data_IF_947823992059
#
_entry.id   IF_947823992059
#
_cell.length_a   1.000
_cell.length_b   1.000
_cell.length_c   1.000
_cell.angle_alpha   90.00
_cell.angle_beta   90.00
_cell.angle_gamma   90.00
#
_symmetry.space_group_name_H-M   'P 1'
#
loop_
_entity.id
_entity.type
_entity.pdbx_description
1 polymer ?
#
# COMPACT_ATOMS: atom_id res chain seq x y z
N UNK A 1 -23.57 -19.94 -33.41
CA UNK A 1 -23.99 -19.08 -33.24
C UNK A 1 -23.38 -18.31 -32.25
N UNK A 2 -22.63 -17.38 -32.55
CA UNK A 2 -21.94 -16.29 -31.30
C UNK A 2 -23.10 -15.48 -30.40
N UNK A 3 -23.42 -15.73 -29.28
CA UNK A 3 -23.96 -14.62 -28.43
C UNK A 3 -23.35 -13.67 -28.19
N UNK A 4 -23.81 -12.17 -28.29
CA UNK A 4 -23.23 -10.96 -28.05
C UNK A 4 -23.74 -10.55 -27.13
N UNK A 5 -22.85 -10.99 -25.83
CA UNK A 5 -22.50 -10.12 -24.70
C UNK A 5 -22.83 -8.77 -24.74
N UNK A 6 -23.96 -8.18 -24.24
CA UNK A 6 -24.30 -7.05 -23.96
C UNK A 6 -23.08 -6.20 -23.37
N UNK A 7 -22.00 -5.18 -23.81
CA UNK A 7 -21.78 -4.23 -22.64
C UNK A 7 -22.75 -3.67 -22.10
N UNK A 8 -23.09 -3.43 -21.09
CA UNK A 8 -23.54 -2.47 -20.05
C UNK A 8 -22.46 -1.16 -19.50
N UNK A 9 -22.77 -0.54 -20.11
CA UNK A 9 -21.76 0.70 -20.07
C UNK A 9 -22.61 1.53 -18.54
N UNK A 10 -21.81 1.15 -17.11
CA UNK A 10 -22.49 1.49 -15.79
C UNK A 10 -21.77 3.52 -15.74
N UNK A 11 -22.76 4.09 -16.10
CA UNK A 11 -22.08 5.15 -16.37
C UNK A 11 -21.87 5.50 -14.73
N UNK A 12 -20.52 5.87 -14.14
CA UNK A 12 -20.39 6.40 -12.90
C UNK A 12 -20.62 7.99 -12.63
N UNK A 13 -21.90 8.19 -12.52
CA UNK A 13 -22.47 9.32 -11.77
C UNK A 13 -21.69 9.64 -10.39
N UNK A 14 -21.25 9.15 -10.17
CA UNK A 14 -20.55 9.29 -8.56
C UNK A 14 -20.64 10.48 -8.12
N UNK A 15 -22.36 10.88 -7.50
CA UNK A 15 -22.59 12.23 -6.23
C UNK A 15 -21.10 11.75 -5.63
N UNK A 16 -20.37 13.18 -5.42
CA UNK A 16 -19.76 12.92 -4.41
C UNK A 16 -19.99 13.78 -3.04
N UNK A 17 -20.12 12.88 -2.10
CA UNK A 17 -20.68 12.61 -0.80
C UNK A 17 -20.26 14.41 -0.42
N UNK A 18 -21.31 14.87 0.19
CA UNK A 18 -20.48 16.42 0.73
C UNK A 18 -19.86 16.13 2.09
N UNK A 19 -18.77 16.17 2.12
CA UNK A 19 -17.86 15.91 3.22
C UNK A 19 -17.91 17.07 4.37
N UNK A 20 -17.95 16.60 5.33
CA UNK A 20 -18.49 18.35 6.21
C UNK A 20 -16.89 18.52 6.34
N UNK A 21 -17.29 20.55 6.08
CA UNK A 21 -16.14 21.34 6.08
C UNK A 21 -15.58 21.73 7.79
N UNK A 22 -14.65 21.86 7.77
CA UNK A 22 -14.32 22.23 8.96
C UNK A 22 -14.08 21.83 10.74
N UNK A 23 -13.77 20.73 9.98
CA UNK A 23 -13.30 19.83 11.60
C UNK A 23 -11.96 20.42 11.20
N UNK A 24 -11.32 20.58 12.61
CA UNK A 24 -9.81 20.26 13.10
C UNK A 24 -9.12 19.56 12.96
N UNK A 25 -8.40 19.03 12.71
CA UNK A 25 -7.28 18.05 12.44
C UNK A 25 -6.52 17.48 13.79
N UNK A 26 -8.41 17.51 14.44
CA UNK A 26 -8.22 16.74 16.03
C UNK A 26 -7.57 15.15 16.26
N UNK A 27 -7.02 14.78 17.78
CA UNK A 27 -5.36 14.94 17.42
C UNK A 27 -4.82 13.50 16.58
N UNK A 28 -4.02 14.46 15.35
CA UNK A 28 -3.16 13.39 15.11
C UNK A 28 -3.02 12.37 15.68
N UNK A 29 -2.40 11.28 14.67
CA UNK A 29 -2.27 10.25 15.12
C UNK A 29 -0.38 10.06 16.14
N UNK A 30 -0.73 9.59 17.03
CA UNK A 30 0.73 9.80 18.77
C UNK A 30 1.66 8.98 17.63
N UNK A 31 2.57 10.53 18.00
CA UNK A 31 4.27 9.47 17.54
C UNK A 31 4.46 8.55 18.36
N UNK A 32 4.90 7.31 18.07
CA UNK A 32 5.45 6.22 18.74
C UNK A 32 6.97 6.54 18.96
N UNK A 33 7.39 6.37 17.69
CA UNK A 33 8.91 6.13 17.47
C UNK A 33 9.27 6.61 16.06
N UNK A 34 10.94 6.48 15.50
CA UNK A 34 11.18 6.34 14.25
C UNK A 34 12.37 5.43 13.96
N UNK A 35 12.96 5.10 12.74
CA UNK A 35 13.91 3.91 12.48
C UNK A 35 14.61 4.56 11.55
N UNK A 36 15.90 4.84 11.08
CA UNK A 36 16.53 5.00 10.60
C UNK A 36 16.95 3.45 9.71
N UNK A 37 16.30 3.24 8.43
CA UNK A 37 16.39 2.20 7.65
C UNK A 37 17.46 2.26 6.40
N UNK A 38 18.00 1.34 6.27
CA UNK A 38 18.87 1.07 4.95
C UNK A 38 18.55 0.05 3.93
N UNK A 39 17.88 0.36 2.86
CA UNK A 39 17.59 -0.27 1.49
C UNK A 39 18.58 -0.24 0.41
N UNK A 40 19.26 -1.62 -0.07
CA UNK A 40 19.90 -1.84 -1.12
C UNK A 40 19.18 -1.78 -2.37
N UNK A 41 20.11 -1.34 -3.23
CA UNK A 41 19.28 -1.86 -4.53
C UNK A 41 19.40 -2.94 -5.13
N UNK A 42 18.13 -3.32 -5.68
CA UNK A 42 17.60 -4.42 -6.74
C UNK A 42 19.10 -5.20 -7.04
N UNK A 43 19.38 -6.38 -6.84
CA UNK A 43 20.60 -6.80 -7.65
C UNK A 43 21.60 -6.67 -7.18
N UNK A 44 21.83 -5.85 -6.34
CA UNK A 44 23.12 -5.54 -5.22
C UNK A 44 23.50 -5.75 -3.73
N UNK A 45 24.39 -6.62 -3.95
CA UNK A 45 24.28 -6.88 -1.86
C UNK A 45 24.88 -6.02 -1.36
N UNK A 46 25.85 -4.73 -1.79
CA UNK A 46 26.20 -4.14 -1.66
C UNK A 46 25.37 -2.94 -0.70
N UNK A 47 26.33 -3.34 0.96
CA UNK A 47 25.51 -2.07 1.97
C UNK A 47 25.91 -0.41 1.60
N UNK A 48 27.27 -0.59 1.30
CA UNK A 48 27.57 1.35 1.27
C UNK A 48 26.79 2.04 -0.20
N UNK A 49 26.52 0.87 -1.12
CA UNK A 49 24.66 1.89 -2.08
C UNK A 49 23.76 1.63 -1.51
N UNK A 50 23.73 1.47 -0.25
CA UNK A 50 22.06 1.15 0.20
C UNK A 50 21.27 2.48 0.29
N UNK A 51 20.36 3.08 0.10
CA UNK A 51 19.89 4.16 0.65
C UNK A 51 19.27 4.37 1.64
N UNK A 52 19.03 5.53 2.67
CA UNK A 52 18.70 5.63 3.88
C UNK A 52 17.46 6.19 3.90
N UNK A 53 16.45 5.78 4.61
CA UNK A 53 14.99 5.85 4.66
C UNK A 53 14.63 6.36 5.81
N UNK A 54 14.15 7.41 6.40
CA UNK A 54 13.63 7.68 7.53
C UNK A 54 12.24 7.25 7.56
N UNK A 55 11.65 6.51 8.80
CA UNK A 55 10.28 5.95 8.77
C UNK A 55 9.96 6.21 10.50
N UNK A 56 8.94 7.07 10.27
CA UNK A 56 7.92 7.38 11.45
C UNK A 56 6.97 6.38 11.66
N UNK A 57 6.37 5.87 13.28
CA UNK A 57 5.70 5.17 13.29
C UNK A 57 4.69 6.07 14.32
N UNK A 58 3.22 6.26 14.27
CA UNK A 58 2.13 6.52 14.30
C UNK A 58 1.23 5.35 15.38
N UNK A 59 0.44 5.86 16.36
CA UNK A 59 -0.87 5.01 16.60
C UNK A 59 -1.90 6.07 16.74
N UNK A 60 -3.30 5.27 15.81
CA UNK A 60 -4.52 6.40 15.95
C UNK A 60 -5.57 5.36 16.89
N UNK A 61 -5.73 6.11 17.66
CA UNK A 61 -6.64 5.06 19.09
C UNK A 61 -7.56 5.06 18.17
N UNK A 62 -8.74 5.99 17.62
CA UNK A 62 -10.03 5.88 17.46
C UNK A 62 -10.16 5.48 15.92
N UNK A 63 -9.12 4.92 14.88
CA UNK A 63 -9.05 3.96 13.89
C UNK A 63 -8.75 2.59 14.40
N UNK A 64 -7.97 2.70 15.74
CA UNK A 64 -7.28 1.28 15.91
C UNK A 64 -6.23 1.01 14.69
N UNK A 65 -5.52 1.51 14.67
CA UNK A 65 -4.49 2.03 13.37
C UNK A 65 -3.46 2.21 13.76
N UNK A 66 -2.06 1.18 14.00
CA UNK A 66 -0.83 1.24 13.56
C UNK A 66 -0.29 2.45 11.67
N UNK A 67 -0.14 3.16 11.67
CA UNK A 67 0.57 4.43 10.88
C UNK A 67 2.32 4.07 10.46
N UNK A 68 2.47 3.46 9.63
CA UNK A 68 4.27 3.70 9.61
C UNK A 68 4.24 5.09 8.21
N UNK A 69 5.18 5.61 7.98
CA UNK A 69 5.19 6.76 6.78
C UNK A 69 6.95 7.04 6.43
N UNK A 70 7.16 7.26 5.63
CA UNK A 70 8.73 7.16 5.08
C UNK A 70 8.94 8.68 5.10
N UNK A 71 10.14 8.97 5.27
CA UNK A 71 10.75 10.63 4.68
C UNK A 71 10.81 11.17 3.42
N UNK A 72 9.66 9.85 2.15
CA UNK A 72 8.91 10.28 1.03
C UNK A 72 7.73 10.09 1.06
N UNK A 73 7.04 9.76 2.27
CA UNK A 73 5.59 10.17 2.59
C UNK A 73 4.93 8.64 2.21
N UNK A 74 5.53 7.75 1.74
CA UNK A 74 4.56 6.74 1.33
C UNK A 74 4.18 5.69 3.18
N UNK A 75 3.08 5.27 2.50
CA UNK A 75 2.02 4.56 3.82
C UNK A 75 2.72 2.96 3.90
N UNK A 76 2.35 2.61 5.34
CA UNK A 76 2.06 1.21 5.01
C UNK A 76 0.91 1.33 6.71
N UNK A 77 0.06 0.48 6.82
CA UNK A 77 -0.76 0.19 7.87
C UNK A 77 -0.99 -0.45 8.47
N UNK A 78 -1.11 -1.22 9.55
CA UNK A 78 -1.36 -2.07 10.57
C UNK A 78 -2.91 -1.82 11.52
N UNK A 79 -3.34 -3.43 11.73
CA UNK A 79 -4.39 -3.02 13.29
C UNK A 79 -3.06 -2.46 14.37
N UNK A 80 -3.88 -1.17 14.96
CA UNK A 80 -2.68 -1.01 16.32
C UNK A 80 -2.84 -2.43 17.25
N UNK A 81 -1.88 -2.26 18.23
CA UNK A 81 -1.30 -3.77 18.84
C UNK A 81 -0.48 -3.00 20.37
N UNK A 82 0.09 -3.23 21.47
CA UNK A 82 0.28 -3.27 22.30
C UNK A 82 1.71 -2.64 21.80
N UNK A 83 1.99 -1.39 22.42
CA UNK A 83 3.83 -1.09 22.01
C UNK A 83 4.85 -1.51 22.87
N UNK A 84 5.58 -2.42 22.94
CA UNK A 84 6.87 -2.39 23.63
C UNK A 84 7.72 -1.55 24.38
N UNK A 85 8.51 -1.86 24.89
CA UNK A 85 9.61 -1.21 25.69
C UNK A 85 10.62 -0.64 24.20
N UNK A 86 11.33 -1.83 23.76
CA UNK A 86 12.17 -2.10 23.10
C UNK A 86 11.88 -1.20 21.36
N UNK A 87 11.87 -0.15 20.69
CA UNK A 87 11.40 0.59 20.26
C UNK A 87 12.55 0.29 18.34
N UNK A 88 13.19 -0.69 18.54
CA UNK A 88 14.33 -0.59 17.72
C UNK A 88 13.82 -1.11 16.85
N UNK A 89 14.13 -1.60 15.54
CA UNK A 89 13.89 -2.44 14.34
C UNK A 89 15.29 -3.02 14.03
N UNK A 90 15.64 -4.75 14.02
CA UNK A 90 16.44 -5.22 13.75
C UNK A 90 15.88 -5.87 12.25
N UNK A 91 17.19 -5.45 11.57
CA UNK A 91 16.85 -6.15 10.09
C UNK A 91 17.22 -7.70 9.99
N UNK A 92 16.75 -8.06 9.21
CA UNK A 92 16.23 -9.77 9.55
C UNK A 92 16.58 -10.54 7.80
N UNK A 93 16.25 -9.77 6.62
CA UNK A 93 16.80 -10.16 5.38
C UNK A 93 16.08 -9.22 4.19
N UNK A 94 16.56 -9.37 2.92
CA UNK A 94 16.36 -8.45 2.11
C UNK A 94 16.07 -9.56 0.83
N UNK A 95 15.63 -8.94 0.10
CA UNK A 95 14.93 -9.58 -1.15
C UNK A 95 14.90 -8.98 -2.35
N UNK A 96 15.46 -9.34 -3.08
CA UNK A 96 15.14 -8.77 -4.61
C UNK A 96 14.07 -9.12 -5.31
N UNK A 97 13.29 -8.04 -5.89
CA UNK A 97 12.12 -8.55 -6.44
C UNK A 97 12.32 -8.26 -7.69
N UNK A 98 12.12 -8.52 -9.00
CA UNK A 98 11.99 -8.97 -10.20
C UNK A 98 11.06 -7.98 -10.70
N UNK A 99 10.26 -6.74 -11.27
CA UNK A 99 9.18 -6.42 -11.89
C UNK A 99 9.07 -6.12 -13.26
N UNK A 100 7.97 -7.02 -13.55
CA UNK A 100 8.09 -6.39 -15.19
C UNK A 100 6.94 -5.75 -15.25
N UNK A 101 6.93 -4.60 -15.99
CA UNK A 101 6.02 -3.96 -17.06
C UNK A 101 5.73 -3.92 -17.29
N UNK A 102 4.16 -3.48 -17.46
CA UNK A 102 2.81 -4.24 -18.10
C UNK A 102 2.63 -4.47 -19.55
N UNK A 103 2.58 -5.64 -20.21
CA UNK A 103 2.75 -6.53 -21.19
C UNK A 103 4.09 -6.59 -21.45
N UNK A 104 5.24 -6.99 -20.42
CA UNK A 104 6.24 -7.71 -20.83
C UNK A 104 6.11 -9.44 -20.56
N UNK A 105 6.45 -9.92 -21.51
CA UNK A 105 5.71 -11.10 -21.69
C UNK A 105 6.67 -11.96 -20.54
N UNK A 106 7.73 -12.13 -20.49
CA UNK A 106 8.93 -12.95 -19.80
C UNK A 106 10.11 -11.82 -18.69
N UNK A 107 10.77 -12.68 -17.84
CA UNK A 107 11.54 -11.57 -17.09
C UNK A 107 13.21 -11.27 -18.09
N UNK A 108 13.36 -10.35 -18.56
CA UNK A 108 14.82 -10.23 -19.72
C UNK A 108 16.04 -9.95 -18.54
N UNK A 109 16.87 -9.53 -19.27
CA UNK A 109 18.25 -9.42 -18.62
C UNK A 109 18.06 -7.43 -18.10
N UNK A 110 16.70 -6.74 -19.00
CA UNK A 110 16.78 -5.56 -18.85
C UNK A 110 15.39 -5.42 -17.82
N UNK A 111 14.87 -6.48 -17.20
CA UNK A 111 13.87 -6.46 -15.87
C UNK A 111 14.67 -6.04 -14.80
N UNK A 112 14.00 -4.53 -14.39
CA UNK A 112 14.59 -4.30 -13.06
C UNK A 112 13.83 -4.91 -11.68
N UNK A 113 15.33 -5.23 -10.79
CA UNK A 113 15.04 -5.89 -9.19
C UNK A 113 14.94 -4.26 -8.82
N UNK A 114 13.91 -4.91 -7.77
CA UNK A 114 14.03 -3.74 -6.53
C UNK A 114 14.60 -4.59 -5.61
N UNK A 115 14.87 -4.06 -4.81
CA UNK A 115 15.74 -4.11 -3.10
C UNK A 115 14.24 -3.96 -2.50
N UNK A 116 13.90 -4.88 -1.41
CA UNK A 116 13.29 -4.76 -0.35
C UNK A 116 14.12 -5.32 0.91
N UNK A 117 14.45 -4.49 1.86
CA UNK A 117 14.60 -4.92 2.99
C UNK A 117 13.64 -5.14 4.40
N UNK A 118 13.49 -6.46 4.62
CA UNK A 118 12.69 -6.97 5.86
C UNK A 118 13.17 -6.26 7.08
N UNK A 119 12.54 -5.91 7.92
CA UNK A 119 13.14 -5.24 9.24
C UNK A 119 11.73 -6.30 10.29
N UNK A 120 12.55 -6.16 11.40
CA UNK A 120 11.46 -6.73 12.71
C UNK A 120 10.81 -5.46 13.47
N UNK A 121 10.11 -4.61 13.66
CA UNK A 121 10.11 -3.49 14.31
C UNK A 121 9.67 -4.20 16.04
N UNK A 122 10.70 -4.11 16.55
CA UNK A 122 10.67 -4.67 18.06
C UNK A 122 9.32 -3.97 19.02
N UNK A 123 8.92 -2.98 18.54
CA UNK A 123 8.23 -2.05 19.49
C UNK A 123 6.54 -2.24 19.09
N UNK A 124 6.78 -2.92 18.01
CA UNK A 124 5.02 -3.61 17.19
C UNK A 124 5.24 -4.67 17.30
N UNK A 125 6.24 -5.38 17.43
CA UNK A 125 6.66 -6.80 16.91
C UNK A 125 6.06 -7.04 15.33
N UNK A 126 6.01 -6.76 14.13
CA UNK A 126 5.72 -6.35 13.19
C UNK A 126 6.86 -6.40 12.21
N UNK A 127 6.46 -6.74 10.95
CA UNK A 127 7.39 -7.34 9.98
C UNK A 127 7.31 -5.43 9.05
N UNK A 128 8.31 -4.89 8.84
CA UNK A 128 8.60 -3.58 7.89
C UNK A 128 9.32 -4.13 6.97
N UNK A 129 8.56 -4.31 5.95
CA UNK A 129 9.09 -4.43 4.40
C UNK A 129 9.64 -2.94 3.87
N UNK A 130 10.54 -2.54 3.72
CA UNK A 130 11.12 -1.35 3.59
C UNK A 130 12.13 -1.19 1.87
N UNK A 131 11.07 -1.23 0.65
CA UNK A 131 12.15 -1.04 -0.45
C UNK A 131 12.13 0.23 -1.19
N UNK A 132 13.36 0.42 -2.33
CA UNK A 132 13.56 1.49 -2.68
C UNK A 132 12.52 2.58 -2.85
N UNK A 133 13.15 3.52 -2.98
CA UNK A 133 12.26 5.10 -2.69
C UNK A 133 11.72 5.14 -1.57
N UNK A 134 11.06 4.57 -0.73
CA UNK A 134 11.29 4.72 0.57
C UNK A 134 9.60 3.87 0.63
N UNK A 135 9.13 3.22 -0.38
CA UNK A 135 8.07 2.20 -0.50
C UNK A 135 7.78 1.15 1.46
N UNK A 136 6.57 1.49 1.96
CA UNK A 136 6.67 0.64 2.71
C UNK A 136 5.17 -0.34 3.15
N UNK A 137 5.40 -1.37 3.29
CA UNK A 137 4.76 -2.81 4.27
C UNK A 137 4.86 -3.01 5.42
N UNK A 138 3.38 -3.39 6.13
CA UNK A 138 3.29 -4.04 7.08
C UNK A 138 2.60 -5.31 7.35
N UNK A 139 3.39 -6.45 8.36
CA UNK A 139 2.74 -7.43 8.10
C UNK A 139 2.85 -8.26 9.15
N UNK A 140 2.63 -8.94 9.93
CA UNK A 140 2.24 -9.96 11.14
C UNK A 140 3.84 -10.20 11.19
N UNK A 141 4.63 -10.27 12.10
CA UNK A 141 5.54 -11.19 12.36
C UNK A 141 5.49 -12.63 12.99
N UNK A 142 5.82 -13.67 11.81
CA UNK A 142 5.75 -14.98 12.60
C UNK A 142 6.30 -15.21 13.62
N UNK A 143 5.76 -16.34 14.24
CA UNK A 143 6.35 -16.61 15.86
C UNK A 143 8.32 -17.39 15.54
N UNK A 144 7.98 -17.89 14.24
CA UNK A 144 9.60 -18.45 14.08
C UNK A 144 9.11 -17.45 12.74
N UNK A 145 10.78 -16.26 12.64
CA UNK A 145 11.16 -16.75 11.78
C UNK A 145 12.15 -17.32 10.93
N UNK A 146 12.19 -17.50 9.75
CA UNK A 146 13.93 -18.05 9.27
C UNK A 146 14.03 -16.67 8.27
N UNK A 147 15.65 -16.97 8.51
CA UNK A 147 16.20 -15.40 7.77
C UNK A 147 16.48 -16.01 6.16
N UNK A 148 17.31 -15.42 5.18
CA UNK A 148 17.75 -15.64 4.43
C UNK A 148 17.44 -16.82 3.42
N UNK A 149 16.13 -16.99 3.52
CA UNK A 149 15.44 -17.73 2.44
C UNK A 149 14.98 -16.09 1.18
N UNK A 150 15.21 -17.19 -0.14
CA UNK A 150 15.00 -15.93 -1.33
C UNK A 150 13.40 -16.07 -1.72
N UNK A 151 13.05 -15.00 -1.82
CA UNK A 151 11.20 -14.45 -2.52
C UNK A 151 11.01 -16.19 -3.67
N UNK A 152 10.10 -16.61 -3.35
CA UNK A 152 9.40 -16.61 -4.34
C UNK A 152 8.57 -16.65 -5.43
N UNK A 153 8.95 -16.07 -6.73
CA UNK A 153 8.31 -15.80 -7.77
C UNK A 153 6.47 -16.52 -7.55
N UNK A 154 5.77 -16.08 -7.46
CA UNK A 154 4.53 -16.75 -7.38
C UNK A 154 3.21 -16.91 -8.99
N UNK A 155 3.15 -15.33 -9.08
CA UNK A 155 2.47 -14.69 -10.14
C UNK A 155 2.65 -13.42 -10.85
N UNK A 156 1.86 -13.23 -11.85
CA UNK A 156 2.15 -11.42 -12.36
C UNK A 156 0.67 -11.22 -13.13
N UNK A 157 0.51 -9.75 -12.85
CA UNK A 157 -1.01 -9.41 -13.35
C UNK A 157 -0.31 -7.88 -14.21
N UNK A 158 -1.03 -7.28 -14.99
CA UNK A 158 -1.18 -6.44 -15.50
C UNK A 158 -2.43 -5.66 -15.20
N UNK A 159 -2.26 -4.97 -13.79
CA UNK A 159 -3.63 -3.74 -13.77
C UNK A 159 -3.81 -2.72 -14.41
N UNK A 160 -5.09 -2.46 -14.12
CA UNK A 160 -5.42 -1.21 -15.21
C UNK A 160 -6.31 -0.22 -13.74
N UNK A 161 -5.63 1.15 -13.79
CA UNK A 161 -6.25 2.37 -13.00
C UNK A 161 -7.03 3.56 -14.28
N UNK A 162 -7.95 3.39 -14.21
CA UNK A 162 -9.07 4.95 -14.92
C UNK A 162 -8.21 5.88 -14.60
N UNK A 163 -8.29 6.58 -15.34
CA UNK A 163 -8.34 8.33 -14.65
C UNK A 163 -9.94 8.52 -14.32
N UNK A 164 -9.89 10.21 -13.44
CA UNK A 164 -10.70 11.31 -13.27
C UNK A 164 -12.37 10.96 -13.98
N UNK A 165 -11.82 11.05 -15.20
CA UNK A 165 -12.87 11.38 -16.37
C UNK A 165 -12.84 10.12 -17.50
N UNK A 166 -12.44 8.94 -16.80
CA UNK A 166 -12.54 7.60 -17.71
C UNK A 166 -13.85 6.45 -17.19
N UNK A 167 -14.39 6.52 -17.86
CA UNK A 167 -15.28 5.24 -17.42
C UNK A 167 -14.79 3.51 -17.64
N UNK A 168 -14.38 3.37 -18.80
CA UNK A 168 -13.68 2.29 -19.58
C UNK A 168 -12.41 2.22 -19.18
N UNK A 169 -11.69 0.69 -19.06
CA UNK A 169 -10.58 0.32 -19.20
C UNK A 169 -9.82 0.46 -20.76
N UNK A 170 -10.24 0.96 -21.55
CA UNK A 170 -9.15 0.71 -22.95
C UNK A 170 -8.03 1.80 -23.21
N UNK A 171 -8.18 2.75 -22.25
CA UNK A 171 -7.26 3.77 -22.18
C UNK A 171 -7.19 3.78 -20.52
N UNK A 172 -7.03 3.12 -19.84
CA UNK A 172 -6.26 3.05 -18.41
C UNK A 172 -4.92 3.20 -18.17
N UNK A 173 -4.40 3.32 -17.49
CA UNK A 173 -3.35 3.54 -16.83
C UNK A 173 -2.73 1.88 -17.06
N UNK A 174 -1.54 1.33 -17.69
CA UNK A 174 -1.76 0.16 -17.38
C UNK A 174 -0.17 -0.02 -15.75
N UNK A 175 -0.38 -0.76 -15.27
CA UNK A 175 1.06 -1.06 -14.22
C UNK A 175 1.04 -2.77 -14.28
N UNK A 176 2.02 -2.93 -13.99
CA UNK A 176 2.95 -4.38 -13.90
C UNK A 176 3.00 -4.34 -12.40
N UNK A 177 2.67 -5.55 -11.81
CA UNK A 177 2.60 -6.18 -10.97
C UNK A 177 3.26 -7.31 -11.22
N UNK A 178 4.13 -7.73 -10.00
CA UNK A 178 4.79 -9.13 -9.62
C UNK A 178 4.32 -9.34 -8.00
N UNK A 179 3.94 -10.89 -7.74
CA UNK A 179 3.41 -11.47 -6.57
C UNK A 179 4.77 -12.40 -6.43
N UNK A 180 5.12 -12.28 -5.04
CA UNK A 180 6.26 -13.08 -4.51
C UNK A 180 5.72 -13.88 -3.29
N UNK A 181 6.47 -14.72 -2.55
CA UNK A 181 5.40 -15.53 -1.54
C UNK A 181 6.93 -15.29 -1.16
N UNK A 182 6.96 -14.93 0.58
CA UNK A 182 7.98 -14.94 1.28
C UNK A 182 8.38 -16.01 1.89
N UNK A 183 9.51 -16.86 1.48
CA UNK A 183 9.66 -17.82 2.20
C UNK A 183 9.83 -17.89 3.72
N UNK A 184 10.40 -16.45 4.51
CA UNK A 184 10.69 -16.73 5.66
C UNK A 184 9.31 -16.42 6.34
N UNK A 185 7.88 -15.80 6.17
CA UNK A 185 6.92 -15.24 6.61
C UNK A 185 5.92 -16.36 5.89
N UNK A 186 5.53 -17.21 5.01
CA UNK A 186 4.84 -18.10 3.93
C UNK A 186 3.75 -17.24 3.40
N UNK A 187 4.00 -15.59 4.14
CA UNK A 187 3.20 -14.21 3.79
C UNK A 187 3.51 -14.21 1.41
N UNK A 188 2.46 -13.06 1.10
CA UNK A 188 2.20 -12.92 0.28
C UNK A 188 2.89 -11.34 0.05
N UNK A 189 4.08 -11.33 -1.26
CA UNK A 189 4.39 -10.09 -1.92
C UNK A 189 3.95 -9.61 -3.16
N UNK A 190 3.51 -7.76 -2.78
CA UNK A 190 2.99 -7.61 -4.59
C UNK A 190 4.12 -6.33 -4.67
N UNK A 191 4.58 -6.64 -5.47
CA UNK A 191 5.24 -4.99 -6.06
C UNK A 191 5.27 -5.04 -7.32
N UNK A 192 4.83 -3.62 -7.24
CA UNK A 192 4.91 -2.77 -9.00
C UNK A 192 5.72 -2.24 -9.54
N UNK A 193 5.68 -1.85 -11.03
CA UNK A 193 6.64 -1.98 -11.77
C UNK A 193 7.28 -0.49 -11.34
N UNK A 194 6.78 0.18 -10.35
CA UNK A 194 7.16 1.81 -9.82
C UNK A 194 7.67 1.34 -8.54
N UNK A 195 7.93 0.44 -8.10
CA UNK A 195 8.86 -0.66 -6.59
C UNK A 195 7.70 -0.47 -5.76
N UNK A 196 6.34 0.43 -5.83
CA UNK A 196 5.10 0.24 -4.07
C UNK A 196 5.46 -1.39 -4.11
N UNK A 197 5.11 -1.61 -2.38
CA UNK A 197 4.93 -2.92 -2.39
C UNK A 197 3.68 -3.12 -1.07
N UNK A 198 3.16 -3.74 -1.21
CA UNK A 198 2.28 -4.55 -0.16
C UNK A 198 2.44 -5.87 0.26
N UNK A 199 1.61 -6.43 1.48
CA UNK A 199 2.23 -7.39 1.87
C UNK A 199 0.52 -7.76 2.63
N UNK A 200 0.72 -9.29 2.40
CA UNK A 200 -0.59 -10.22 3.04
C UNK A 200 -0.10 -10.87 3.95
N UNK A 201 -1.00 -11.84 4.97
CA UNK A 201 -0.70 -12.44 5.74
C UNK A 201 -0.33 -13.93 4.95
N UNK A 202 0.32 -15.24 5.17
CA UNK A 202 -0.29 -16.42 4.95
C UNK A 202 -1.97 -16.95 4.53
N UNK A 203 -2.30 -17.60 3.59
CA UNK A 203 -3.38 -18.26 3.69
C UNK A 203 -3.88 -18.78 2.32
N UNK A 204 -4.70 -19.39 2.39
CA UNK A 204 -4.88 -19.82 1.32
C UNK A 204 -4.52 -19.59 -0.21
N UNK A 205 -4.89 -18.66 -0.56
CA UNK A 205 -4.08 -18.53 -1.74
C UNK A 205 -2.98 -17.97 -2.09
N UNK A 206 -1.69 -18.28 -0.94
CA UNK A 206 -0.23 -18.55 -1.02
C UNK A 206 0.19 -19.68 -1.31
N UNK A 207 -0.23 -20.68 -2.05
CA UNK A 207 0.10 -21.70 -2.08
C UNK A 207 0.52 -21.52 -3.65
N UNK A 208 1.41 -22.89 -4.07
CA UNK A 208 2.38 -22.78 -4.99
C UNK A 208 1.10 -22.59 -6.67
N UNK A 209 1.30 -22.14 -7.61
CA UNK A 209 0.40 -21.82 -8.43
C UNK A 209 0.70 -22.15 -9.90
N UNK A 210 0.64 -22.95 -10.21
CA UNK A 210 1.10 -22.95 -12.17
C UNK A 210 0.70 -22.17 -12.88
N UNK A 211 -0.44 -20.82 -12.76
CA UNK A 211 -0.96 -19.94 -13.70
C UNK A 211 -2.02 -19.43 -13.22
N UNK A 212 -1.45 -17.60 -12.94
CA UNK A 212 -2.22 -16.65 -12.88
C UNK A 212 -3.54 -17.05 -13.57
N UNK A 213 -4.69 -16.56 -12.42
CA UNK A 213 -6.25 -16.63 -13.06
C UNK A 213 -6.31 -15.11 -13.66
N UNK A 214 -5.71 -14.12 -13.27
CA UNK A 214 -5.83 -12.93 -13.76
C UNK A 214 -6.08 -12.04 -12.55
N UNK A 215 -7.26 -11.03 -13.24
CA UNK A 215 -7.64 -9.74 -12.04
C UNK A 215 -9.35 -9.60 -12.44
N UNK A 216 -9.71 -9.77 -11.67
CA UNK A 216 -11.39 -8.41 -12.25
C UNK A 216 -11.80 -6.97 -11.91
N UNK A 217 -11.95 -6.25 -12.38
CA UNK A 217 -12.11 -5.17 -11.25
C UNK A 217 -13.45 -5.26 -10.32
N UNK A 218 -13.67 -4.89 -9.36
CA UNK A 218 -14.64 -4.46 -8.31
C UNK A 218 -15.24 -3.50 -8.39
N UNK A 219 -14.93 -2.19 -8.24
CA UNK A 219 -14.97 -1.09 -8.14
C UNK A 219 -14.02 0.03 -8.35
N UNK A 220 -14.07 1.36 -8.74
CA UNK A 220 -13.39 2.68 -8.35
C UNK A 220 -13.87 3.25 -6.94
N UNK A 221 -12.49 4.45 -6.87
CA UNK A 221 -12.77 5.04 -5.88
C UNK A 221 -11.89 6.18 -6.35
N UNK A 222 -12.85 7.67 -5.56
CA UNK A 222 -12.18 8.65 -6.04
C UNK A 222 -11.81 9.73 -4.88
N UNK A 223 -11.15 9.39 -4.28
CA UNK A 223 -10.63 10.26 -3.05
C UNK A 223 -9.85 11.31 -3.10
N UNK A 224 -10.59 12.57 -2.48
CA UNK A 224 -10.17 13.39 -2.04
C UNK A 224 -8.57 13.60 -1.05
N UNK A 225 -7.92 14.44 -1.43
CA UNK A 225 -6.51 14.56 -0.66
C UNK A 225 -5.86 15.84 -0.51
N UNK A 226 -6.53 16.22 0.76
CA UNK A 226 -6.10 17.48 1.23
C UNK A 226 -3.88 17.44 1.30
N UNK A 227 -3.33 18.38 0.90
CA UNK A 227 -2.02 18.85 1.52
C UNK A 227 -1.89 19.35 3.02
N UNK A 228 -0.71 19.02 3.57
CA UNK A 228 -0.33 18.92 5.04
C UNK A 228 -0.89 20.70 5.15
N UNK A 229 -0.72 21.44 4.51
CA UNK A 229 -1.11 22.89 4.67
C UNK A 229 -2.18 23.28 4.29
N UNK A 230 -3.42 22.68 3.54
CA UNK A 230 -4.35 22.95 3.49
C UNK A 230 -5.22 22.40 4.43
N UNK A 231 -6.34 22.93 4.63
CA UNK A 231 -7.54 23.12 5.74
C UNK A 231 -8.67 22.82 5.41
N UNK A 232 -9.12 23.07 3.92
CA UNK A 232 -10.61 22.74 3.90
C UNK A 232 -10.32 22.27 2.00
N UNK A 233 -11.67 20.91 2.00
CA UNK A 233 -11.55 20.74 0.76
C UNK A 233 -12.23 21.73 0.20
N UNK A 234 -11.56 21.41 -0.98
CA UNK A 234 -12.03 22.81 -2.02
C UNK A 234 -12.08 21.82 -3.59
N UNK A 235 -12.61 23.06 -3.99
CA UNK A 235 -12.79 22.36 -5.67
C UNK A 235 -11.20 22.05 -6.59
N UNK A 236 -9.98 22.46 -5.97
CA UNK A 236 -8.59 22.29 -6.11
C UNK A 236 -8.09 21.09 -5.44
N UNK A 237 -8.86 21.03 -4.57
CA UNK A 237 -7.76 19.48 -4.00
C UNK A 237 -7.74 18.92 -4.37
N UNK A 238 -7.06 18.13 -4.78
CA UNK A 238 -6.62 16.73 -5.74
C UNK A 238 -7.53 15.54 -5.50
N UNK A 239 -7.81 14.92 -6.14
CA UNK A 239 -8.91 14.04 -6.38
C UNK A 239 -7.62 13.05 -7.23
N UNK A 240 -7.59 11.68 -6.22
CA UNK A 240 -6.79 10.43 -6.41
C UNK A 240 -7.95 9.32 -6.97
N UNK A 241 -7.52 8.80 -8.38
CA UNK A 241 -8.43 7.80 -8.70
C UNK A 241 -7.55 6.21 -8.30
N UNK A 242 -8.47 5.76 -7.78
CA UNK A 242 -7.82 4.25 -6.77
C UNK A 242 -8.79 3.56 -7.56
N UNK A 243 -8.15 2.20 -8.03
CA UNK A 243 -9.05 1.23 -8.58
C UNK A 243 -8.99 -0.32 -7.63
N UNK A 244 -10.22 -0.84 -7.23
CA UNK A 244 -10.16 -1.67 -6.35
C UNK A 244 -10.31 -2.84 -7.21
N UNK A 245 -9.35 -3.96 -7.12
CA UNK A 245 -9.33 -5.45 -7.85
C UNK A 245 -9.36 -6.46 -7.56
N UNK A 246 -9.77 -7.56 -7.63
CA UNK A 246 -9.74 -8.50 -6.96
C UNK A 246 -8.83 -9.32 -7.71
N UNK A 247 -7.64 -10.08 -7.11
CA UNK A 247 -6.40 -10.87 -7.84
C UNK A 247 -7.20 -12.50 -7.68
N UNK A 248 -7.61 -12.97 -8.99
CA UNK A 248 -8.38 -14.13 -9.03
C UNK A 248 -7.43 -15.40 -8.44
N UNK A 249 -5.99 -15.11 -8.57
CA UNK A 249 -5.22 -16.30 -8.37
C UNK A 249 -5.14 -16.47 -6.68
N UNK A 250 -5.54 -15.65 -5.99
CA UNK A 250 -5.01 -15.41 -4.21
C UNK A 250 -6.45 -15.43 -3.86
N UNK A 251 -7.78 -14.31 -4.42
CA UNK A 251 -8.88 -13.22 -3.66
C UNK A 251 -8.84 -12.63 -3.38
N UNK A 252 -7.69 -12.24 -3.15
CA UNK A 252 -7.40 -10.27 -2.27
C UNK A 252 -7.48 -9.31 -3.55
N UNK A 253 -7.89 -8.80 -2.49
CA UNK A 253 -8.61 -7.16 -2.62
C UNK A 253 -7.11 -6.35 -3.54
N UNK A 254 -6.92 -6.17 -4.12
CA UNK A 254 -5.98 -5.00 -4.45
C UNK A 254 -6.30 -3.53 -4.66
N UNK A 255 -6.09 -2.36 -3.90
CA UNK A 255 -6.40 -1.37 -4.27
C UNK A 255 -4.91 -0.50 -4.80
N UNK A 256 -5.40 0.15 -5.50
CA UNK A 256 -4.21 0.43 -6.80
C UNK A 256 -4.71 1.85 -7.54
N UNK A 257 -3.58 2.79 -7.13
CA UNK A 257 -3.94 4.42 -7.28
C UNK A 257 -2.98 4.84 -8.94
N UNK A 258 -3.83 5.89 -9.33
CA UNK A 258 -3.10 5.94 -10.81
C UNK A 258 -1.31 6.46 -10.24
N UNK A 259 -1.33 6.68 -9.48
CA UNK A 259 0.56 6.91 -9.03
C UNK A 259 1.19 5.44 -9.12
N UNK A 260 0.78 4.36 -9.08
CA UNK A 260 1.35 3.15 -9.20
C UNK A 260 1.17 2.54 -7.67
N UNK A 261 0.88 3.44 -6.68
CA UNK A 261 1.01 2.65 -5.15
C UNK A 261 -0.10 1.71 -5.00
N UNK A 262 0.10 0.77 -4.30
CA UNK A 262 -0.51 -0.35 -4.18
C UNK A 262 -0.86 -0.83 -2.80
N UNK A 263 -1.76 -1.37 -2.23
CA UNK A 263 -2.12 -1.87 -1.20
C UNK A 263 -3.27 -2.72 -1.09
N UNK A 264 -2.44 -4.86 -0.44
CA UNK A 264 -3.50 -5.51 -0.77
C UNK A 264 -4.38 -5.62 0.94
N UNK A 265 -5.51 -6.20 0.62
CA UNK A 265 -6.11 -6.75 2.04
C UNK A 265 -6.31 -8.13 1.69
N UNK A 266 -7.15 -8.74 2.58
CA UNK A 266 -7.66 -10.12 2.48
C UNK A 266 -9.18 -9.69 1.73
N UNK A 267 -9.99 -10.70 1.12
CA UNK A 267 -11.25 -10.97 0.66
C UNK A 267 -12.09 -10.20 2.09
N UNK A 268 -13.27 -9.55 1.37
CA UNK A 268 -14.00 -8.61 2.02
C UNK A 268 -15.56 -9.08 1.18
N UNK A 269 -16.36 -9.28 2.33
CA UNK A 269 -17.71 -9.46 1.73
C UNK A 269 -18.22 -8.25 0.64
N UNK A 270 -19.11 -8.09 -0.01
CA UNK A 270 -19.71 -6.80 -1.22
C UNK A 270 -20.57 -6.34 -0.40
N UNK A 271 -21.10 -5.40 0.36
CA UNK A 271 -22.32 -4.64 0.68
C UNK A 271 -22.46 -4.15 -0.78
N UNK A 272 -23.69 -3.82 -0.38
CA UNK A 272 -24.42 -2.97 -1.75
C UNK A 272 -23.91 -1.63 -1.96
N UNK A 273 -23.67 -0.93 -0.53
CA UNK A 273 -23.36 0.53 -0.60
C UNK A 273 -22.49 0.78 -0.80
N UNK A 274 -22.24 1.53 -1.90
CA UNK A 274 -21.40 2.73 -3.15
C UNK A 274 -20.47 3.64 -2.33
N UNK A 275 -19.65 3.78 -2.74
CA UNK A 275 -18.67 5.25 -2.36
C UNK A 275 -17.70 4.57 -1.06
N UNK A 276 -17.14 5.96 -0.85
CA UNK A 276 -17.02 6.10 0.41
C UNK A 276 -17.25 6.81 1.46
N UNK A 277 -16.44 6.68 2.84
CA UNK A 277 -17.17 7.25 3.76
C UNK A 277 -15.95 7.91 4.04
N UNK A 278 -15.54 9.72 4.30
CA UNK A 278 -14.42 10.04 4.82
C UNK A 278 -14.61 9.89 6.73
N UNK A 279 -13.69 9.63 7.10
CA UNK A 279 -13.66 9.24 8.63
C UNK A 279 -12.65 9.43 8.97
N UNK A 280 -11.52 10.43 9.05
CA UNK A 280 -10.64 11.34 9.35
C UNK A 280 -9.40 11.76 8.29
N UNK A 281 -8.65 12.87 9.41
CA UNK A 281 -7.56 13.45 8.28
C UNK A 281 -6.28 13.53 9.42
N UNK A 282 -5.18 13.52 9.21
CA UNK A 282 -4.16 13.40 9.79
C UNK A 282 -3.21 14.56 9.38
N UNK A 283 -2.06 14.72 9.38
CA UNK A 283 -0.59 15.41 9.50
C UNK A 283 0.76 14.38 9.73
N UNK A 284 1.30 13.53 9.69
CA UNK A 284 2.12 13.26 9.66
C UNK A 284 3.49 13.37 9.47
N UNK A 285 4.26 13.91 10.65
CA UNK A 285 5.70 14.06 10.23
C UNK A 285 6.85 13.24 9.93
N UNK A 286 7.85 13.20 9.10
CA UNK A 286 8.58 11.90 8.69
C UNK A 286 9.78 12.90 8.90
N UNK A 287 11.09 12.06 9.33
CA UNK A 287 12.20 12.83 9.71
C UNK A 287 13.02 11.93 8.76
N UNK A 288 14.28 12.59 7.38
CA UNK A 288 15.26 11.76 6.84
C UNK A 288 15.54 11.13 7.92
N UNK A 289 16.43 10.21 7.42
CA UNK A 289 17.39 8.80 7.90
C UNK A 289 18.21 9.82 8.68
N UNK A 290 18.89 9.80 9.72
CA UNK A 290 19.68 10.37 10.61
C UNK A 290 19.48 11.87 10.90
N UNK A 291 18.24 11.99 10.72
CA UNK A 291 17.93 13.25 11.61
C UNK A 291 17.05 13.24 12.79
N UNK A 292 17.75 13.73 13.58
CA UNK A 292 17.24 13.48 14.96
C UNK A 292 16.24 15.24 15.41
N UNK A 293 16.25 15.80 14.81
CA UNK A 293 15.19 17.20 15.13
C UNK A 293 13.73 16.95 14.28
N UNK A 294 12.92 16.82 15.13
CA UNK A 294 11.36 16.20 14.31
C UNK A 294 10.68 17.47 13.87
N UNK A 295 11.21 18.87 14.58
CA UNK A 295 10.60 19.82 13.56
C UNK A 295 11.42 20.14 12.21
N UNK A 296 12.10 19.40 12.06
CA UNK A 296 12.86 19.47 10.70
C UNK A 296 12.39 18.38 9.52
N UNK A 297 11.38 17.50 10.59
CA UNK A 297 10.78 16.37 9.26
C UNK A 297 9.27 17.16 8.78
N UNK A 298 9.65 16.45 7.44
CA UNK A 298 8.46 16.18 6.52
C UNK A 298 7.04 16.24 6.63
N UNK A 299 6.52 17.43 6.49
CA UNK A 299 4.92 16.89 6.92
C UNK A 299 3.67 16.25 5.79
N UNK A 300 3.16 15.74 5.61
CA UNK A 300 2.21 15.11 5.05
C UNK A 300 0.79 14.75 5.48
N UNK A 301 -0.19 15.44 4.61
CA UNK A 301 -1.29 15.55 4.39
C UNK A 301 -1.87 14.03 4.32
N UNK A 302 -2.45 12.95 5.10
CA UNK A 302 -3.00 12.02 5.01
C UNK A 302 -4.82 12.05 5.35
N UNK A 303 -5.12 11.14 4.49
CA UNK A 303 -7.41 11.53 4.39
C UNK A 303 -7.02 10.09 4.67
N UNK A 304 -8.64 9.63 5.70
CA UNK A 304 -8.59 8.50 5.83
C UNK A 304 -10.23 8.01 5.51
N UNK A 305 -10.36 7.19 4.12
CA UNK A 305 -11.61 6.94 3.89
C UNK A 305 -12.31 5.58 4.06
N UNK A 306 -13.39 5.20 4.70
CA UNK A 306 -13.95 3.79 4.11
C UNK A 306 -14.30 3.54 3.22
N UNK A 307 -14.01 2.91 2.79
CA UNK A 307 -14.73 1.86 1.42
C UNK A 307 -15.86 0.93 1.65
N UNK A 308 -16.66 1.91 1.33
CA UNK A 308 -18.30 1.17 1.95
C UNK A 308 -19.12 -0.15 1.62
N UNK A 309 -18.17 -0.48 0.04
CA UNK A 309 -18.62 -2.17 0.28
C UNK A 309 -17.88 -3.05 0.20
N UNK A 310 -16.76 -2.17 1.43
CA UNK A 310 -15.72 -3.50 1.72
C UNK A 310 -15.33 -3.20 3.03
N UNK A 311 -16.11 -2.25 3.70
CA UNK A 311 -15.84 -1.81 5.21
C UNK A 311 -14.18 -1.34 5.31
N UNK A 312 -13.12 -1.52 4.68
CA UNK A 312 -12.00 -1.29 4.95
C UNK A 312 -11.88 0.21 5.06
N UNK A 313 -10.52 0.32 5.92
CA UNK A 313 -10.41 1.56 5.84
C UNK A 313 -9.13 2.25 4.82
N UNK A 314 -9.22 3.05 3.67
CA UNK A 314 -7.92 3.13 2.93
C UNK A 314 -7.39 5.02 3.19
N UNK A 315 -6.16 5.06 3.78
CA UNK A 315 -5.20 5.93 4.04
C UNK A 315 -4.55 6.13 2.66
N UNK A 316 -4.66 7.43 2.82
CA UNK A 316 -4.05 8.10 1.25
C UNK A 316 -3.04 9.47 1.63
N UNK A 317 -2.02 9.45 1.44
CA UNK A 317 -0.92 10.59 1.56
C UNK A 317 -1.27 11.58 0.19
N UNK A 318 -0.71 12.70 0.91
CA UNK A 318 -0.62 13.89 -0.62
C UNK A 318 -0.11 13.63 -1.56
N UNK A 319 1.20 12.65 -1.17
CA UNK A 319 1.58 12.07 -2.45
C UNK A 319 1.66 10.86 -3.02
N UNK A 320 0.28 10.91 -3.12
CA UNK A 320 -0.58 9.45 -3.86
C UNK A 320 -0.16 7.78 -3.26
N UNK A 321 0.29 7.95 -2.32
CA UNK A 321 0.58 6.46 -1.40
C UNK A 321 -0.67 6.03 -1.02
N UNK A 322 -1.18 4.84 -0.78
CA UNK A 322 -2.40 3.94 -0.46
C UNK A 322 -2.01 3.24 0.17
N UNK A 323 -2.43 3.27 1.54
CA UNK A 323 -2.43 2.15 2.55
C UNK A 323 -3.98 1.48 3.30
N UNK A 324 -4.28 0.15 2.86
CA UNK A 324 -5.71 -0.37 3.61
C UNK A 324 -5.26 -1.03 4.41
N UNK A 325 -6.26 -0.74 5.78
CA UNK A 325 -6.23 -1.29 6.70
C UNK A 325 -7.69 -2.36 7.12
N UNK A 326 -7.69 -3.91 6.48
CA UNK A 326 -8.71 -4.42 6.15
C UNK A 326 -9.72 -4.19 7.55
N UNK A 327 -11.07 -4.66 7.08
CA UNK A 327 -12.05 -4.47 8.18
C UNK A 327 -11.58 -5.37 9.40
N UNK A 328 -12.22 -5.13 10.59
CA UNK A 328 -12.58 -6.66 11.79
C UNK A 328 -13.21 -7.67 11.01
N UNK A 329 -13.01 -8.86 11.12
CA UNK A 329 -13.86 -9.66 10.79
C UNK A 329 -15.03 -10.30 12.28
#
# INVERSE_FOLDING_TARGET
>A
MRTAAGLLAIAFAGTLAAQPGGGDREPAAKLLYGHDLSVRPGGNPDWPKAAKIGVEVFQDDGLKALVAISDAGHLAVAPSGPVGADKKSRWQTGLDLKVRKAGEPEFTQKTKAFGVEVYRDLGTNRLLYAAEGGWLALAPAPGNLTADKSPKWHHALDLKVRALDQDTFENAKKIGLEVYRDENTGGLLYVTDVGAVAATPAGPGSADVAKAKGWVPSHGLFLRVRKSDEPDFTEKTRKLPVEVLVDETTGNLLYVSETGSIAAAPPAGKAETRGVTWRAAMNLKARKAGETDFAKAAKYGVEVFQDNRTGNLVFVSETGSIAVLPAAK
#
